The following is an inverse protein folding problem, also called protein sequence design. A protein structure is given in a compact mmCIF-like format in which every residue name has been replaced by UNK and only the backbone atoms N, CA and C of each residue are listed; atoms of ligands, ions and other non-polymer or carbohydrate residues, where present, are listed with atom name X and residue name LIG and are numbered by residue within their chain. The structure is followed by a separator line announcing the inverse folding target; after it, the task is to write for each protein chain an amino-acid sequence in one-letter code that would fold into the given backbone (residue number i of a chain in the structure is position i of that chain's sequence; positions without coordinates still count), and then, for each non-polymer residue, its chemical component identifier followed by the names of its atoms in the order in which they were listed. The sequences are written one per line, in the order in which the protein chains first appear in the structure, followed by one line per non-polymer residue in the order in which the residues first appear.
data_IF_010188326822
#
_entry.id   IF_010188326822
#
_cell.length_a   1.000
_cell.length_b   1.000
_cell.length_c   1.000
_cell.angle_alpha   90.00
_cell.angle_beta   90.00
_cell.angle_gamma   90.00
#
_symmetry.space_group_name_H-M   'P 1'
#
loop_
_entity.id
_entity.type
_entity.pdbx_description
1 polymer ?
#
# COMPACT_ATOMS: atom_id res chain seq x y z
N UNK A 1 -18.08 -7.82 18.26
CA UNK A 1 -17.88 -7.02 17.55
C UNK A 1 -16.94 -7.95 16.04
N UNK A 2 -17.24 -7.79 14.97
CA UNK A 2 -16.23 -8.26 14.10
C UNK A 2 -14.76 -7.17 13.94
N UNK A 3 -13.84 -8.13 13.98
CA UNK A 3 -12.41 -7.24 14.13
C UNK A 3 -12.42 -6.76 13.09
N UNK A 4 -11.30 -5.80 12.56
CA UNK A 4 -11.52 -4.97 11.64
C UNK A 4 -10.12 -5.58 11.39
N UNK A 5 -10.19 -5.90 9.82
CA UNK A 5 -9.17 -6.26 9.19
C UNK A 5 -8.19 -5.29 8.36
N UNK A 6 -7.03 -5.59 8.92
CA UNK A 6 -5.32 -4.57 8.51
C UNK A 6 -4.41 -5.63 7.62
N UNK A 7 -4.61 -5.07 6.05
CA UNK A 7 -3.77 -5.71 4.97
C UNK A 7 -2.60 -4.97 5.49
N UNK A 8 -1.28 -5.66 5.86
CA UNK A 8 -0.04 -5.26 5.68
C UNK A 8 0.86 -5.77 4.33
N UNK A 9 1.54 -4.86 3.42
CA UNK A 9 1.85 -5.02 2.32
C UNK A 9 3.32 -5.02 2.67
N UNK A 10 4.08 -6.18 2.29
CA UNK A 10 5.87 -5.91 2.20
C UNK A 10 6.15 -6.90 0.72
N UNK A 11 7.50 -5.83 0.16
CA UNK A 11 7.65 -6.35 -0.66
C UNK A 11 9.36 -6.70 -0.95
N UNK A 12 10.05 -6.73 0.13
CA UNK A 12 11.50 -6.35 0.55
C UNK A 12 11.73 -7.23 2.01
N UNK A 13 12.87 -7.79 2.26
CA UNK A 13 13.30 -8.26 3.15
C UNK A 13 13.99 -6.53 4.45
N UNK A 14 13.98 -5.41 4.05
CA UNK A 14 13.91 -4.52 4.90
C UNK A 14 12.74 -3.91 5.03
N UNK A 15 11.92 -3.63 4.43
CA UNK A 15 10.46 -3.25 4.46
C UNK A 15 10.24 -4.23 5.31
N UNK A 16 10.01 -5.88 5.33
CA UNK A 16 9.65 -6.51 6.88
C UNK A 16 10.48 -6.58 7.94
N UNK A 17 11.33 -6.02 7.80
CA UNK A 17 12.27 -5.80 9.40
C UNK A 17 11.63 -4.38 9.95
N UNK A 18 10.82 -3.57 9.10
CA UNK A 18 10.75 -2.19 9.87
C UNK A 18 8.97 -2.24 10.13
N UNK A 19 8.59 -3.32 9.42
CA UNK A 19 7.16 -3.87 9.92
C UNK A 19 6.57 -4.75 11.07
N UNK A 20 7.69 -5.55 11.05
CA UNK A 20 7.41 -6.83 12.44
C UNK A 20 6.48 -6.09 13.40
N UNK A 21 7.22 -5.75 14.00
CA UNK A 21 6.78 -5.25 15.48
C UNK A 21 5.59 -4.46 15.30
N UNK A 22 5.06 -4.02 14.43
CA UNK A 22 3.52 -3.38 13.84
C UNK A 22 2.84 -4.58 13.61
N UNK A 23 3.02 -5.41 13.08
CA UNK A 23 2.75 -6.86 12.57
C UNK A 23 2.31 -7.47 13.90
N UNK A 24 3.28 -7.63 14.96
CA UNK A 24 2.97 -8.63 16.29
C UNK A 24 2.29 -8.00 16.96
N UNK A 25 1.89 -6.24 17.23
CA UNK A 25 1.28 -5.68 17.86
C UNK A 25 -0.15 -5.97 16.92
N UNK A 26 -0.95 -6.00 16.00
CA UNK A 26 -2.05 -5.93 15.00
C UNK A 26 -2.17 -7.48 15.58
N UNK A 27 -1.64 -8.12 15.77
CA UNK A 27 -1.43 -9.48 15.42
C UNK A 27 -1.86 -10.11 16.63
N UNK A 28 -1.39 -9.55 18.38
CA UNK A 28 -1.62 -9.58 19.46
C UNK A 28 -3.07 -8.93 19.47
N UNK A 29 -3.72 -7.80 18.66
CA UNK A 29 -4.71 -7.36 18.99
C UNK A 29 -6.18 -7.86 19.20
N UNK A 30 -7.17 -7.37 19.61
CA UNK A 30 -8.59 -8.46 20.36
C UNK A 30 -9.57 -7.60 19.02
N UNK A 31 -8.92 -6.45 18.88
CA UNK A 31 -9.82 -5.69 17.84
C UNK A 31 -9.44 -5.58 16.31
N UNK A 32 -8.35 -6.36 15.96
CA UNK A 32 -7.43 -6.24 14.78
C UNK A 32 -7.18 -7.85 14.58
N UNK A 33 -8.09 -7.52 12.96
CA UNK A 33 -7.37 -8.79 12.38
C UNK A 33 -5.75 -8.72 11.40
N UNK A 34 -5.04 -9.16 11.37
CA UNK A 34 -3.88 -9.48 10.29
C UNK A 34 -3.79 -10.16 8.98
N UNK A 35 -3.82 -9.22 8.32
CA UNK A 35 -3.79 -10.19 6.65
C UNK A 35 -2.46 -9.86 5.89
N UNK A 36 -1.36 -10.42 5.45
CA UNK A 36 -0.16 -10.29 4.95
C UNK A 36 -0.45 -10.83 3.34
N UNK A 37 0.09 -9.54 2.73
CA UNK A 37 0.31 -9.85 1.31
C UNK A 37 1.83 -9.33 1.09
N UNK A 38 2.50 -10.34 0.61
CA UNK A 38 3.67 -10.20 -0.16
C UNK A 38 3.94 -10.41 -1.40
N UNK A 39 5.10 -9.12 -2.11
CA UNK A 39 5.04 -9.38 -3.29
C UNK A 39 6.87 -9.14 -4.04
N UNK A 40 7.01 -8.69 -5.08
CA UNK A 40 8.11 -8.24 -5.10
C UNK A 40 9.26 -9.09 -4.89
N UNK A 41 10.35 -8.20 -4.27
CA UNK A 41 11.72 -9.22 -4.29
C UNK A 41 11.58 -10.04 -3.62
N UNK A 42 10.73 -10.08 -2.06
CA UNK A 42 10.32 -11.43 -1.96
C UNK A 42 9.72 -12.91 -1.77
N UNK A 43 9.60 -12.64 -2.98
CA UNK A 43 8.40 -14.19 -3.94
C UNK A 43 10.00 -14.30 -4.90
N UNK A 44 10.62 -13.49 -5.15
CA UNK A 44 11.83 -13.65 -6.29
C UNK A 44 13.12 -14.29 -5.49
N UNK A 45 13.45 -15.68 -6.36
CA UNK A 45 14.47 -16.60 -6.42
C UNK A 45 15.91 -16.17 -6.09
N UNK A 46 15.74 -14.91 -7.22
CA UNK A 46 17.27 -14.28 -7.15
C UNK A 46 17.57 -13.39 -5.87
N UNK A 47 16.43 -13.01 -5.03
CA UNK A 47 16.66 -12.75 -3.65
C UNK A 47 16.49 -13.16 -2.57
N UNK A 48 16.55 -14.80 -2.72
CA UNK A 48 16.21 -15.93 -1.80
C UNK A 48 15.02 -16.24 -1.08
N UNK A 49 13.70 -15.77 -2.05
CA UNK A 49 12.68 -15.67 -1.54
C UNK A 49 12.58 -15.72 0.25
N UNK A 50 12.57 -14.30 0.49
CA UNK A 50 12.59 -14.11 1.76
C UNK A 50 11.17 -13.94 2.57
N UNK A 51 10.03 -14.49 2.18
CA UNK A 51 8.79 -14.84 2.25
C UNK A 51 8.69 -15.93 3.52
N UNK A 52 9.62 -16.71 3.20
CA UNK A 52 9.97 -18.07 4.07
C UNK A 52 10.24 -17.38 5.36
N UNK A 53 10.80 -16.37 5.68
CA UNK A 53 11.29 -15.59 7.27
C UNK A 53 9.76 -15.23 7.55
N UNK A 54 9.21 -14.73 7.15
CA UNK A 54 7.54 -14.53 7.76
C UNK A 54 7.05 -15.46 7.99
N UNK A 55 7.31 -16.46 7.51
CA UNK A 55 6.64 -17.83 8.04
C UNK A 55 7.22 -18.54 9.07
N UNK A 56 8.14 -18.61 9.05
CA UNK A 56 9.60 -19.45 10.23
C UNK A 56 8.83 -18.05 11.35
N UNK A 57 8.94 -16.74 11.29
CA UNK A 57 8.73 -15.67 12.57
C UNK A 57 7.20 -16.20 13.09
N UNK A 58 6.57 -16.73 11.98
CA UNK A 58 4.98 -17.45 12.61
C UNK A 58 3.66 -16.69 12.20
N UNK A 59 4.28 -15.61 11.44
CA UNK A 59 2.93 -14.97 10.63
C UNK A 59 2.09 -16.24 9.58
N UNK A 60 0.90 -16.36 9.06
CA UNK A 60 0.52 -16.60 7.74
C UNK A 60 0.43 -15.51 6.73
N UNK A 61 0.50 -15.85 5.71
CA UNK A 61 0.85 -15.37 4.57
C UNK A 61 -0.52 -15.68 4.14
N UNK A 62 -1.23 -14.85 3.87
CA UNK A 62 -2.52 -14.68 3.27
C UNK A 62 -2.59 -14.47 1.73
N UNK A 63 -1.84 -13.48 1.04
CA UNK A 63 -1.66 -13.46 0.04
C UNK A 63 -0.01 -13.13 -1.29
N UNK A 64 0.07 -14.02 -1.92
CA UNK A 64 1.79 -13.81 -2.87
C UNK A 64 0.89 -13.12 -4.08
N UNK A 65 1.50 -11.94 -4.31
CA UNK A 65 1.23 -11.44 -5.56
C UNK A 65 2.73 -11.32 -6.39
N UNK A 66 2.98 -12.22 -7.38
CA UNK A 66 3.74 -12.11 -7.86
C UNK A 66 3.66 -11.07 -9.27
N UNK A 67 4.56 -10.16 -9.19
CA UNK A 67 4.38 -9.54 -10.25
C UNK A 67 5.90 -8.62 -11.07
N UNK A 68 7.50 -8.97 -10.25
CA UNK A 68 8.71 -9.13 -10.86
C UNK A 68 8.90 -9.74 -12.36
N UNK A 69 9.38 -9.04 -13.38
CA UNK A 69 9.69 -9.64 -14.08
C UNK A 69 11.87 -9.57 -14.33
N UNK A 70 11.97 -10.38 -14.78
CA UNK A 70 13.77 -10.64 -14.47
C UNK A 70 13.97 -9.75 -15.63
N UNK A 71 13.73 -8.51 -15.40
CA UNK A 71 14.14 -7.32 -16.15
C UNK A 71 14.19 -6.07 -15.12
N UNK A 72 15.35 -4.96 -15.17
CA UNK A 72 15.45 -3.90 -14.63
C UNK A 72 15.55 -2.63 -15.53
N UNK A 73 15.12 -2.67 -16.70
CA UNK A 73 14.86 -1.67 -17.64
C UNK A 73 13.61 -0.94 -17.12
N UNK A 74 13.45 0.34 -17.78
CA UNK A 74 12.20 0.95 -17.75
C UNK A 74 10.68 -0.01 -18.32
N UNK A 75 11.12 -0.66 -19.19
CA UNK A 75 10.00 -1.24 -19.83
C UNK A 75 9.64 -2.51 -18.96
N UNK A 76 10.75 -3.32 -18.65
CA UNK A 76 10.81 -4.61 -17.47
C UNK A 76 9.87 -4.07 -16.36
N UNK A 77 10.20 -2.78 -15.84
CA UNK A 77 9.33 -2.22 -14.69
C UNK A 77 8.00 -1.55 -14.60
N UNK A 78 8.02 -1.40 -15.71
CA UNK A 78 6.19 -0.86 -16.63
C UNK A 78 5.64 -2.26 -16.81
N UNK A 79 6.05 -3.14 -17.29
CA UNK A 79 5.45 -4.18 -17.30
C UNK A 79 5.00 -5.15 -16.17
N UNK A 80 5.98 -5.22 -15.16
CA UNK A 80 6.05 -5.85 -13.87
C UNK A 80 4.70 -5.15 -13.09
N UNK A 81 4.58 -3.69 -13.07
CA UNK A 81 3.82 -3.06 -12.65
C UNK A 81 2.48 -3.19 -12.78
N UNK A 82 2.14 -3.53 -14.74
CA UNK A 82 1.44 -4.04 -14.82
C UNK A 82 0.58 -5.59 -14.69
N UNK A 83 1.44 -6.01 -14.22
CA UNK A 83 0.75 -7.77 -13.77
C UNK A 83 1.03 -7.12 -12.17
N UNK A 84 1.23 -6.51 -11.81
CA UNK A 84 0.92 -5.88 -10.47
C UNK A 84 -0.15 -5.55 -9.92
N UNK A 85 -0.69 -5.25 -10.82
CA UNK A 85 -1.92 -4.27 -11.03
C UNK A 85 -3.19 -5.32 -11.16
N UNK A 86 -3.10 -6.42 -11.90
CA UNK A 86 -3.85 -7.55 -12.28
C UNK A 86 -3.62 -8.41 -10.94
N UNK A 87 -2.67 -8.80 -10.28
CA UNK A 87 -2.41 -9.08 -9.25
C UNK A 87 -3.31 -8.67 -7.49
N UNK A 88 -3.24 -7.23 -7.69
CA UNK A 88 -3.62 -6.71 -6.28
C UNK A 88 -5.28 -6.46 -6.78
N UNK A 89 -5.79 -6.38 -7.50
CA UNK A 89 -7.15 -6.46 -8.03
C UNK A 89 -7.43 -7.33 -7.58
N UNK A 90 -7.18 -9.07 -7.45
CA UNK A 90 -7.40 -10.22 -7.25
C UNK A 90 -7.58 -10.49 -5.70
N UNK A 91 -6.25 -9.93 -5.59
CA UNK A 91 -5.98 -10.42 -3.79
C UNK A 91 -6.53 -9.25 -3.05
N UNK A 92 -7.27 -7.86 -3.41
CA UNK A 92 -7.73 -7.31 -2.30
C UNK A 92 -9.40 -7.63 -2.72
N UNK A 93 -9.98 -8.48 -3.57
CA UNK A 93 -11.25 -8.48 -4.06
C UNK A 93 -11.33 -9.46 -2.99
N UNK A 94 -10.49 -10.52 -3.26
CA UNK A 94 -10.35 -11.73 -2.11
C UNK A 94 -10.46 -11.48 -0.82
N UNK A 95 -9.23 -10.78 0.06
CA UNK A 95 -9.12 -10.41 0.95
C UNK A 95 -10.23 -9.18 2.05
N UNK A 96 -10.87 -8.47 1.26
CA UNK A 96 -11.65 -7.25 1.27
C UNK A 96 -11.07 -6.97 2.77
N UNK A 97 -9.99 -5.73 2.72
CA UNK A 97 -9.57 -5.80 4.02
C UNK A 97 -10.06 -4.09 4.19
N UNK A 98 -10.23 -3.69 5.46
CA UNK A 98 -10.48 -2.49 6.10
C UNK A 98 -9.55 -1.46 6.14
N UNK A 99 -8.63 -1.94 6.00
CA UNK A 99 -7.39 -0.90 6.22
C UNK A 99 -5.81 -1.46 5.37
N UNK A 100 -5.21 -0.86 4.26
CA UNK A 100 -3.94 -1.32 3.39
C UNK A 100 -2.87 -0.42 4.37
N UNK A 101 -1.81 -0.91 5.00
CA UNK A 101 -0.78 -0.54 5.56
C UNK A 101 0.27 -0.51 4.48
N UNK A 102 1.22 0.55 4.49
CA UNK A 102 2.02 0.37 3.33
C UNK A 102 2.94 0.92 3.89
N UNK A 103 4.83 0.86 3.89
CA UNK A 103 5.73 1.63 3.81
C UNK A 103 6.32 2.11 2.65
N UNK A 104 7.10 3.21 2.78
CA UNK A 104 8.18 3.57 1.81
C UNK A 104 7.35 4.15 -0.07
N UNK A 105 8.42 4.42 -0.80
CA UNK A 105 8.02 4.41 -1.93
C UNK A 105 8.25 3.68 -3.06
N UNK A 106 8.62 2.70 -3.29
CA UNK A 106 8.78 1.06 -4.31
C UNK A 106 7.43 1.37 -5.28
N UNK A 107 8.18 1.08 -6.39
CA UNK A 107 7.19 0.19 -7.76
C UNK A 107 5.59 -0.24 -7.21
N UNK A 108 6.57 -1.39 -6.23
CA UNK A 108 5.22 -2.68 -6.20
C UNK A 108 4.51 -1.61 -4.85
N UNK A 109 5.20 -0.96 -3.97
CA UNK A 109 4.17 -0.05 -2.98
C UNK A 109 2.87 0.59 -3.74
N UNK A 110 3.91 1.34 -4.91
CA UNK A 110 2.76 2.31 -5.84
C UNK A 110 1.83 1.54 -6.41
N UNK A 111 1.66 0.44 -7.02
CA UNK A 111 1.36 -0.20 -7.24
C UNK A 111 -0.10 -0.67 -6.96
N UNK A 112 0.47 -1.48 -5.75
CA UNK A 112 -1.01 -1.47 -4.68
C UNK A 112 -1.84 -0.69 -3.97
N UNK A 113 -1.43 0.35 -3.66
CA UNK A 113 -1.74 1.87 -3.58
C UNK A 113 -3.03 1.83 -4.05
N UNK A 114 -2.46 2.40 -6.01
CA UNK A 114 -3.24 2.76 -6.80
C UNK A 114 -4.56 1.49 -6.66
N UNK A 115 -4.02 0.11 -6.71
CA UNK A 115 -5.05 -0.77 -6.99
C UNK A 115 -6.07 -0.78 -5.91
N UNK A 116 -5.83 -0.35 -3.92
CA UNK A 116 -6.70 -0.05 -3.02
C UNK A 116 -7.42 1.03 -3.20
N UNK A 117 -6.86 2.00 -3.79
CA UNK A 117 -7.70 3.87 -3.82
C UNK A 117 -8.96 3.03 -4.73
N UNK A 118 -8.89 2.43 -6.23
CA UNK A 118 -9.67 2.08 -6.77
C UNK A 118 -10.51 1.06 -6.42
N UNK A 119 -10.19 0.39 -5.51
CA UNK A 119 -10.89 -0.63 -4.85
C UNK A 119 -11.83 -0.10 -3.35
N UNK A 120 -11.34 1.26 -2.85
CA UNK A 120 -11.99 2.11 -2.00
C UNK A 120 -11.40 1.58 -0.64
N UNK A 121 -10.32 0.57 -0.60
CA UNK A 121 -9.98 0.71 0.67
C UNK A 121 -8.73 1.92 1.52
N UNK A 122 -9.09 2.11 2.08
CA UNK A 122 -8.52 3.20 3.27
C UNK A 122 -6.89 2.50 3.01
N UNK A 123 -6.50 4.10 3.12
CA UNK A 123 -4.60 3.42 2.97
C UNK A 123 -3.74 4.06 4.23
N UNK A 124 -2.96 3.71 4.81
CA UNK A 124 -2.03 4.44 6.22
C UNK A 124 -0.72 4.32 5.85
N UNK A 125 -0.08 4.59 5.25
CA UNK A 125 1.10 5.27 4.94
C UNK A 125 2.14 5.34 5.80
N UNK A 126 3.48 4.70 5.47
CA UNK A 126 4.27 4.84 6.75
C UNK A 126 5.55 5.23 5.86
N UNK A 127 6.22 6.26 6.53
CA UNK A 127 7.43 7.00 6.00
C UNK A 127 7.10 7.88 4.57
N UNK A 128 6.11 8.35 4.90
CA UNK A 128 5.44 9.75 3.85
C UNK A 128 6.46 10.83 4.04
N UNK A 129 6.18 11.75 3.08
CA UNK A 129 6.74 12.65 2.87
C UNK A 129 8.54 12.86 2.93
N UNK A 130 9.29 11.85 3.45
CA UNK A 130 10.75 12.04 3.47
C UNK A 130 11.28 11.88 1.92
N UNK A 131 12.27 12.54 2.09
CA UNK A 131 13.21 12.76 0.50
C UNK A 131 14.11 11.37 0.20
N UNK A 132 14.03 11.08 -1.01
CA UNK A 132 14.67 10.27 -1.64
C UNK A 132 15.68 10.84 -2.67
N UNK A 133 17.25 10.94 -3.08
CA UNK A 133 18.02 11.03 -3.76
C UNK A 133 17.97 9.93 -5.05
N UNK A 134 16.79 10.06 -5.87
CA UNK A 134 16.85 9.02 -6.85
C UNK A 134 15.70 9.09 -8.06
N UNK A 135 15.78 8.28 -8.36
CA UNK A 135 15.03 8.69 -9.89
C UNK A 135 13.41 8.29 -10.19
N UNK A 136 12.97 7.73 -9.60
CA UNK A 136 11.03 8.13 -9.57
C UNK A 136 10.30 7.88 -7.81
N UNK A 137 11.17 7.68 -7.16
CA UNK A 137 11.10 6.41 -5.94
C UNK A 137 9.92 8.11 -4.97
N UNK A 138 10.60 9.23 -5.18
CA UNK A 138 10.17 10.49 -4.43
C UNK A 138 8.82 10.60 -5.52
N UNK A 139 8.92 10.78 -6.81
CA UNK A 139 7.72 11.33 -7.19
C UNK A 139 6.62 10.06 -6.52
N UNK A 140 6.73 8.98 -6.63
CA UNK A 140 6.19 7.69 -6.28
C UNK A 140 5.61 7.60 -4.80
N UNK A 141 6.93 8.24 -3.55
CA UNK A 141 6.46 8.17 -2.60
C UNK A 141 4.95 9.60 -2.24
N UNK A 142 5.92 10.24 -3.06
CA UNK A 142 4.59 11.83 -2.77
C UNK A 142 2.90 11.38 -3.18
N UNK A 143 3.18 10.48 -4.68
CA UNK A 143 1.92 9.97 -5.24
C UNK A 143 1.13 9.01 -4.12
N UNK A 144 1.78 8.25 -3.43
CA UNK A 144 1.22 7.22 -2.60
C UNK A 144 0.80 7.95 -0.86
N UNK A 145 1.39 8.73 -0.58
CA UNK A 145 1.10 9.85 -0.13
C UNK A 145 -0.23 10.52 -0.42
N UNK A 146 -0.07 11.19 -1.14
CA UNK A 146 -1.75 11.96 -2.05
C UNK A 146 -2.63 10.83 -1.84
N UNK A 147 -2.51 9.89 -2.04
CA UNK A 147 -3.86 8.40 -2.18
C UNK A 147 -4.23 8.42 -0.36
N UNK A 148 -2.76 7.95 0.42
CA UNK A 148 -3.18 7.59 2.04
C UNK A 148 -4.40 8.70 2.26
N UNK A 149 -4.92 7.87 3.82
CA UNK A 149 -5.93 8.60 4.64
C UNK A 149 -4.79 8.57 5.96
N UNK A 150 -4.22 7.93 6.47
CA UNK A 150 -3.49 8.11 7.80
C UNK A 150 -2.05 7.53 6.98
N UNK A 151 -1.13 8.67 7.75
CA UNK A 151 0.21 8.99 7.56
C UNK A 151 1.24 8.98 8.71
N UNK A 152 2.09 7.87 8.96
CA UNK A 152 2.73 8.05 9.32
C UNK A 152 4.24 8.48 9.27
N UNK A 153 4.89 9.38 9.98
CA UNK A 153 6.04 10.12 9.56
C UNK A 153 6.91 10.05 10.35
N UNK A 154 8.40 10.14 10.33
CA UNK A 154 9.10 9.59 11.18
C UNK A 154 9.78 11.30 11.94
N UNK A 155 9.15 12.06 11.13
CA UNK A 155 9.28 13.77 11.55
C UNK A 155 8.46 14.61 11.40
N UNK A 156 8.39 15.51 12.56
CA UNK A 156 7.48 16.80 12.36
C UNK A 156 7.78 17.56 10.39
N UNK A 157 9.12 17.42 10.46
CA UNK A 157 9.39 18.44 8.94
C UNK A 157 8.86 17.53 8.21
N UNK A 158 8.76 15.92 7.86
CA UNK A 158 7.97 15.30 7.10
C UNK A 158 6.46 15.09 7.02
N UNK A 159 6.15 15.33 8.24
CA UNK A 159 4.79 15.64 8.57
C UNK A 159 3.93 17.21 7.66
N UNK A 160 4.77 17.77 8.16
CA UNK A 160 4.27 19.37 7.51
C UNK A 160 4.74 19.11 5.60
N UNK A 161 5.41 18.38 5.38
CA UNK A 161 5.16 18.23 3.64
C UNK A 161 4.31 17.42 3.45
N UNK A 162 3.72 16.01 3.89
CA UNK A 162 2.45 15.68 3.72
C UNK A 162 0.95 16.29 3.84
N UNK A 163 1.07 16.81 5.30
CA UNK A 163 0.07 17.99 4.86
C UNK A 163 0.26 19.38 4.78
N UNK A 164 0.85 19.82 3.69
CA UNK A 164 1.07 21.32 3.23
C UNK A 164 -0.24 22.14 3.80
N UNK A 165 -0.49 22.87 4.46
CA UNK A 165 -1.35 24.59 4.81
C UNK A 165 -2.60 23.94 5.70
N UNK A 166 -2.90 22.60 6.48
CA UNK A 166 -3.74 22.38 7.39
C UNK A 166 -5.08 21.72 6.50
N UNK A 167 -4.90 21.32 5.27
CA UNK A 167 -5.65 20.04 4.77
C UNK A 167 -6.30 19.23 5.67
N UNK A 168 -7.76 19.56 7.28
CA UNK A 168 -7.78 18.85 7.92
C UNK A 168 -8.25 17.53 7.24
N UNK A 169 -8.22 16.77 7.78
CA UNK A 169 -9.07 14.81 7.93
C UNK A 169 -8.02 13.86 7.44
N UNK A 170 -6.54 14.07 7.39
CA UNK A 170 -5.49 12.29 7.38
C UNK A 170 -5.14 12.69 9.05
N UNK A 171 -5.56 11.88 10.10
CA UNK A 171 -5.19 11.72 11.32
C UNK A 171 -3.57 11.41 11.38
N UNK A 172 -2.90 12.60 11.51
CA UNK A 172 -1.17 12.39 11.59
C UNK A 172 -0.58 12.42 12.43
N UNK A 173 0.16 10.95 12.78
CA UNK A 173 0.70 10.45 14.11
C UNK A 173 2.32 11.17 13.79
N UNK A 174 3.09 11.48 14.10
CA UNK A 174 4.38 11.63 14.22
C UNK A 174 4.76 10.50 15.21
N UNK A 175 5.47 9.75 13.98
CA UNK A 175 6.27 8.36 15.14
C UNK A 175 7.88 8.71 14.99
N UNK A 176 8.26 8.94 16.61
CA UNK A 176 9.66 9.15 16.69
C UNK A 176 10.90 7.66 15.97
N UNK A 177 10.12 6.82 16.21
CA UNK A 177 11.04 5.89 15.47
C UNK A 177 9.85 4.52 15.17
N UNK A 178 10.11 3.61 14.30
CA UNK A 178 9.25 2.82 13.74
C UNK A 178 9.89 1.33 14.74
N UNK A 179 9.05 0.94 15.42
CA UNK A 179 9.12 0.02 16.36
C UNK A 179 8.90 -0.09 17.57
N UNK A 180 8.06 -0.61 17.79
CA UNK A 180 7.05 -1.07 19.30
C UNK A 180 6.11 0.36 19.59
N UNK A 181 5.60 0.39 18.89
CA UNK A 181 4.34 2.30 19.29
C UNK A 181 2.93 1.90 19.54
N UNK A 182 2.62 1.31 20.76
CA UNK A 182 1.36 0.77 20.82
C UNK A 182 0.17 1.94 20.30
N UNK A 183 0.78 3.26 20.09
CA UNK A 183 0.43 4.57 19.58
C UNK A 183 -0.33 4.14 17.92
N UNK A 184 0.69 3.69 17.15
CA UNK A 184 0.29 3.25 15.73
C UNK A 184 -1.18 2.83 15.91
N UNK A 185 -0.86 1.17 16.56
CA UNK A 185 -1.86 0.08 16.53
C UNK A 185 -3.59 1.00 17.79
N UNK A 186 -3.12 1.76 18.32
CA UNK A 186 -4.53 2.29 18.67
C UNK A 186 -4.86 3.16 17.22
N UNK A 187 -4.27 4.10 16.73
CA UNK A 187 -4.78 4.74 15.33
C UNK A 187 -5.50 4.04 14.44
N UNK A 188 -4.76 2.80 14.00
CA UNK A 188 -5.25 1.90 13.15
C UNK A 188 -6.82 1.50 13.60
N UNK A 189 -6.82 0.86 15.56
CA UNK A 189 -8.13 0.87 16.02
C UNK A 189 -9.24 1.65 16.04
N UNK A 190 -8.67 2.92 16.53
CA UNK A 190 -9.89 4.45 16.30
C UNK A 190 -9.93 4.78 14.68
N UNK A 191 -9.16 4.49 14.17
CA UNK A 191 -10.01 4.95 12.26
C UNK A 191 -10.90 5.05 12.08
N UNK A 192 -11.96 6.02 11.56
CA UNK A 192 -12.93 6.02 11.19
C UNK A 192 -12.83 5.99 9.24
N UNK A 193 -13.77 5.61 8.96
CA UNK A 193 -13.39 5.98 7.50
C UNK A 193 -14.40 7.21 6.95
N UNK A 194 -13.86 8.03 6.18
CA UNK A 194 -14.44 9.26 5.81
C UNK A 194 -16.06 8.85 4.82
N UNK A 195 -16.87 8.89 5.37
CA UNK A 195 -17.93 8.09 4.53
C UNK A 195 -18.49 8.68 3.46
N UNK A 196 -18.14 10.16 3.02
CA UNK A 196 -18.42 11.07 1.81
C UNK A 196 -17.02 10.87 0.81
N UNK A 197 -16.20 10.23 1.45
CA UNK A 197 -14.85 10.53 0.13
C UNK A 197 -14.99 9.27 -1.34
N UNK A 198 -16.08 8.39 -0.99
CA UNK A 198 -15.85 7.56 -2.19
C UNK A 198 -17.42 7.29 -2.46
N UNK A 199 -17.87 8.66 -2.62
CA UNK A 199 -19.26 8.89 -3.74
C UNK A 199 -18.02 8.85 -4.95
N UNK A 200 -17.98 7.86 -5.79
CA UNK A 200 -17.38 7.92 -7.22
C UNK A 200 -18.68 8.34 -8.18
N UNK A 201 -19.24 9.26 -8.65
CA UNK A 201 -20.29 9.46 -9.66
C UNK A 201 -20.32 8.42 -10.39
N UNK A 202 -20.74 7.26 -10.59
CA UNK A 202 -20.74 6.13 -11.37
C UNK A 202 -19.82 6.89 -12.90
N UNK A 203 -18.53 6.25 -12.92
CA UNK A 203 -17.93 6.93 -14.52
C UNK A 203 -19.21 6.33 -15.49
N UNK A 204 -19.48 7.37 -16.21
CA UNK A 204 -20.23 7.05 -17.18
C UNK A 204 -19.24 6.06 -18.76
N UNK A 205 -19.46 5.04 -18.73
CA UNK A 205 -18.37 4.02 -19.81
C UNK A 205 -18.69 5.31 -21.03
N UNK A 206 -17.77 6.38 -21.22
CA UNK A 206 -17.87 6.72 -22.63
C UNK A 206 -18.03 5.58 -23.60
N UNK A 207 -19.16 5.18 -23.66
CA UNK A 207 -19.64 4.37 -24.92
C UNK A 207 -19.98 5.71 -26.22
N UNK A 208 -18.94 6.02 -27.06
CA UNK A 208 -18.55 6.43 -28.17
C UNK A 208 -17.75 6.01 -28.92
N UNK A 209 -18.37 4.61 -29.09
CA UNK A 209 -17.81 3.86 -30.34
C UNK A 209 -17.43 4.93 -31.84
N UNK A 210 -16.40 5.18 -32.59
CA UNK A 210 -16.53 6.35 -33.92
C UNK A 210 -17.39 5.88 -34.47
N UNK A 211 -17.82 6.09 -35.25
CA UNK A 211 -18.80 5.20 -36.35
C UNK A 211 -17.63 5.22 -37.46
N UNK A 212 -18.14 3.89 -37.89
CA UNK A 212 -17.23 3.09 -38.95
C UNK A 212 -16.10 3.74 -39.62
N UNK A 213 -15.07 3.28 -40.06
CA UNK A 213 -14.11 3.47 -40.71
C UNK A 213 -14.36 2.38 -42.21
N UNK A 214 -15.78 2.22 -42.96
CA UNK A 214 -15.45 1.84 -44.27
C UNK A 214 -16.12 2.70 -45.42
N UNK A 215 -14.95 3.74 -45.33
CA UNK A 215 -15.23 4.53 -46.59
C UNK A 215 -13.78 5.32 -46.88
N UNK A 216 -12.84 4.34 -47.44
CA UNK A 216 -12.05 5.22 -48.43
C UNK A 216 -11.66 4.20 -49.14
N UNK A 217 -12.36 4.33 -50.67
CA UNK A 217 -11.77 3.46 -51.85
C UNK A 217 -10.54 4.20 -52.22
#
# INVERSE_FOLDING_TARGET
MTKRRVCVLTGTRAEYGLLFWLMKEIYASKDLELQIVVTGMHLSSEFGRTYQQIEEDGFMINKKVEMLLSSDTEVGITKSMGVGMIGFADAFSELNPDLLVVLGDRFEVFVAVSSAMISKIPIAHLHGGETTEGAYDEAMRHSISKMAHLHFTATEVYRNRVSPGGAAKAEMTAVPQIGTSSNQVASLETFEVPGDQFEVSNPKVCSTVPPDLNEVS
#
